data_IF_309581320268
#
_entry.id   IF_309581320268
#
_cell.length_a   1.000
_cell.length_b   1.000
_cell.length_c   1.000
_cell.angle_alpha   90.00
_cell.angle_beta   90.00
_cell.angle_gamma   90.00
#
_symmetry.space_group_name_H-M   'P 1'
#
loop_
_entity.id
_entity.type
_entity.pdbx_description
1 polymer ?
#
# COMPACT_ATOMS: atom_id res chain seq x y z
N UNK A 1 3.71 29.51 -10.21
CA UNK A 1 2.70 29.71 -9.96
C UNK A 1 2.31 30.67 -8.50
N UNK A 2 1.47 31.55 -9.09
CA UNK A 2 1.59 32.11 -7.71
C UNK A 2 0.82 31.57 -6.35
N UNK A 3 1.43 32.02 -4.91
CA UNK A 3 0.98 31.53 -4.05
C UNK A 3 -0.48 31.52 -3.35
N UNK A 4 -1.29 32.98 -4.16
CA UNK A 4 -2.62 33.00 -3.92
C UNK A 4 -3.54 31.96 -4.60
N UNK A 5 -2.64 31.45 -6.19
CA UNK A 5 -3.30 30.41 -6.70
C UNK A 5 -3.20 29.41 -5.96
N UNK A 6 -2.07 29.00 -5.87
CA UNK A 6 -2.23 27.42 -5.09
C UNK A 6 -2.91 27.29 -3.62
N UNK A 7 -2.87 28.56 -2.95
CA UNK A 7 -4.01 28.49 -1.69
C UNK A 7 -5.13 28.09 -2.17
N UNK A 8 -5.89 29.29 -3.29
CA UNK A 8 -7.13 29.00 -3.61
C UNK A 8 -7.68 27.28 -4.26
N UNK A 9 -6.52 26.84 -4.80
CA UNK A 9 -6.75 25.47 -5.42
C UNK A 9 -6.92 24.85 -4.00
N UNK A 10 -5.67 24.59 -3.15
CA UNK A 10 -5.41 24.02 -1.81
C UNK A 10 -7.21 23.86 -1.46
N UNK A 11 -7.74 25.26 -0.97
CA UNK A 11 -9.17 25.71 -0.42
C UNK A 11 -9.73 25.17 -0.84
N UNK A 12 -10.13 25.25 -2.32
CA UNK A 12 -11.23 24.55 -3.10
C UNK A 12 -11.32 23.12 -3.34
N UNK A 13 -10.45 22.55 -3.28
CA UNK A 13 -9.89 20.93 -3.30
C UNK A 13 -10.47 20.45 -1.42
N UNK A 14 -9.59 21.29 -0.16
CA UNK A 14 -10.15 20.67 0.77
C UNK A 14 -11.71 21.21 1.05
N UNK A 15 -12.13 22.07 0.37
CA UNK A 15 -14.27 22.12 1.19
C UNK A 15 -14.59 21.25 -0.17
N UNK A 16 -14.09 20.56 -1.11
CA UNK A 16 -14.43 19.62 -2.10
C UNK A 16 -14.87 17.90 -0.89
N UNK A 17 -16.43 18.53 -0.90
CA UNK A 17 -17.01 16.76 0.13
C UNK A 17 -16.88 16.25 -1.44
N UNK A 18 -15.78 15.02 -1.15
CA UNK A 18 -15.61 14.09 -1.89
C UNK A 18 -16.69 12.54 -1.32
N UNK A 19 -17.72 12.95 -1.70
CA UNK A 19 -19.06 12.49 -1.55
C UNK A 19 -18.92 10.73 -1.93
N UNK A 20 -17.73 10.04 -2.57
CA UNK A 20 -17.88 8.96 -3.70
C UNK A 20 -16.88 8.27 -3.23
N UNK A 21 -15.93 8.19 -2.18
CA UNK A 21 -14.92 7.21 -1.39
C UNK A 21 -15.51 6.64 0.40
N UNK A 22 -16.52 6.64 0.40
CA UNK A 22 -17.44 5.97 1.35
C UNK A 22 -17.36 4.09 1.38
N UNK A 23 -16.11 4.36 1.99
CA UNK A 23 -16.61 2.73 2.13
C UNK A 23 -16.91 2.39 3.31
N UNK A 24 -18.34 2.19 3.48
CA UNK A 24 -19.38 2.82 4.77
C UNK A 24 -19.18 1.70 5.84
N UNK A 25 -18.78 0.37 5.34
CA UNK A 25 -18.14 -0.84 6.08
C UNK A 25 -17.06 -0.36 6.44
N UNK A 26 -16.28 -0.04 6.03
CA UNK A 26 -14.52 -0.07 6.96
C UNK A 26 -14.54 0.89 7.66
N UNK A 27 -15.23 2.28 7.18
CA UNK A 27 -15.64 2.91 8.63
C UNK A 27 -16.33 3.22 9.51
N UNK A 28 -17.54 1.64 9.20
CA UNK A 28 -18.24 1.50 10.24
C UNK A 28 -17.48 0.52 11.40
N UNK A 29 -16.53 -0.94 10.46
CA UNK A 29 -15.92 -1.56 11.17
C UNK A 29 -14.69 -1.08 12.31
N UNK A 30 -14.11 0.19 11.91
CA UNK A 30 -13.10 1.19 12.02
C UNK A 30 -14.14 1.73 13.30
N UNK A 31 -15.01 2.69 13.00
CA UNK A 31 -15.56 2.59 14.37
C UNK A 31 -16.35 2.04 15.31
N UNK A 32 -16.69 1.18 15.08
CA UNK A 32 -17.14 -0.05 15.74
C UNK A 32 -15.88 -0.31 16.92
N UNK A 33 -14.88 -0.90 16.13
CA UNK A 33 -13.44 -1.21 16.82
C UNK A 33 -13.33 -0.06 18.16
N UNK A 34 -13.11 1.46 17.59
CA UNK A 34 -13.36 2.54 18.29
C UNK A 34 -13.98 2.81 19.19
N UNK A 35 -15.40 2.38 19.35
CA UNK A 35 -15.99 1.99 20.19
C UNK A 35 -16.48 1.49 21.34
N UNK A 36 -16.05 -0.15 20.53
CA UNK A 36 -15.78 -1.52 22.05
C UNK A 36 -14.50 -0.73 22.66
N UNK A 37 -13.85 -0.32 22.08
CA UNK A 37 -12.45 -0.41 22.85
C UNK A 37 -12.42 0.90 23.78
N UNK A 38 -12.82 2.09 23.47
CA UNK A 38 -13.10 2.90 24.28
C UNK A 38 -14.01 3.01 25.10
N UNK A 39 -14.96 2.33 24.88
CA UNK A 39 -16.72 2.20 25.75
C UNK A 39 -16.17 0.97 26.83
N UNK A 40 -15.44 0.10 26.55
CA UNK A 40 -14.94 -0.88 27.75
C UNK A 40 -13.93 -0.17 28.62
N UNK A 41 -12.96 0.86 27.99
CA UNK A 41 -12.11 1.07 28.82
C UNK A 41 -12.71 2.41 29.68
N UNK A 42 -13.72 2.72 29.42
CA UNK A 42 -14.64 3.87 29.88
C UNK A 42 -14.95 3.13 31.26
N UNK A 43 -15.98 2.23 31.06
CA UNK A 43 -16.57 1.55 32.04
C UNK A 43 -15.36 1.03 33.13
N UNK A 44 -14.06 0.19 32.95
CA UNK A 44 -13.49 -0.52 33.44
C UNK A 44 -11.94 0.07 34.02
N UNK A 45 -11.72 1.59 33.43
CA UNK A 45 -10.67 1.94 33.88
C UNK A 45 -11.10 3.85 34.39
N UNK A 46 -11.89 4.26 33.73
CA UNK A 46 -12.37 5.73 33.98
C UNK A 46 -12.00 6.46 32.90
N UNK A 47 -12.30 7.82 32.62
CA UNK A 47 -12.20 8.77 31.13
C UNK A 47 -10.64 8.56 30.83
N UNK A 48 -9.71 8.90 31.62
CA UNK A 48 -8.39 8.88 31.76
C UNK A 48 -7.59 8.25 30.42
N UNK A 49 -8.15 6.99 30.92
CA UNK A 49 -7.31 5.56 30.11
C UNK A 49 -8.00 5.38 28.72
N UNK A 50 -9.71 5.40 29.13
CA UNK A 50 -10.32 5.68 28.01
C UNK A 50 -9.98 6.59 26.72
N UNK A 51 -9.32 8.00 27.03
CA UNK A 51 -8.77 8.97 25.82
C UNK A 51 -7.77 8.15 25.31
N UNK A 52 -6.68 7.52 25.90
CA UNK A 52 -5.24 7.12 25.31
C UNK A 52 -6.13 5.89 24.57
N UNK A 53 -6.74 4.69 24.72
CA UNK A 53 -7.60 3.99 24.43
C UNK A 53 -7.58 4.30 23.14
N UNK A 54 -8.88 5.37 22.54
CA UNK A 54 -9.08 5.95 21.46
C UNK A 54 -7.93 5.94 20.29
N UNK A 55 -6.76 6.63 21.08
CA UNK A 55 -5.28 6.91 20.07
C UNK A 55 -4.84 5.37 19.47
N UNK A 56 -5.12 4.32 20.11
CA UNK A 56 -4.63 3.18 19.44
C UNK A 56 -5.85 2.83 18.85
N UNK A 57 -6.90 2.74 19.22
CA UNK A 57 -8.15 2.44 17.93
C UNK A 57 -7.97 3.09 16.61
N UNK A 58 -7.99 4.27 17.07
CA UNK A 58 -7.81 5.02 16.02
C UNK A 58 -6.66 4.98 14.91
N UNK A 59 -5.40 5.06 15.50
CA UNK A 59 -4.67 5.10 14.76
C UNK A 59 -4.65 3.27 13.86
N UNK A 60 -4.44 2.37 14.68
CA UNK A 60 -4.79 0.93 14.13
C UNK A 60 -5.89 1.13 13.09
N UNK A 61 -6.90 1.71 13.37
CA UNK A 61 -8.02 1.90 12.39
C UNK A 61 -7.71 2.63 11.39
N UNK A 62 -6.81 4.01 10.85
CA UNK A 62 -6.15 4.70 9.93
C UNK A 62 -5.57 3.63 9.11
N UNK A 63 -4.95 2.87 9.91
CA UNK A 63 -3.86 1.98 9.19
C UNK A 63 -4.62 1.27 8.06
N UNK A 64 -5.94 1.01 8.45
CA UNK A 64 -6.83 -0.26 7.41
C UNK A 64 -7.20 0.87 6.27
N UNK A 65 -7.24 2.51 6.36
CA UNK A 65 -7.30 2.89 5.48
C UNK A 65 -6.39 3.34 4.15
N UNK A 66 -5.00 2.85 4.36
CA UNK A 66 -3.93 2.46 3.78
C UNK A 66 -4.35 1.41 2.25
N UNK A 67 -4.07 2.33 1.34
CA UNK A 67 -4.46 1.65 -0.01
C UNK A 67 -4.01 0.20 -0.06
N UNK A 68 -4.57 -0.31 -0.04
CA UNK A 68 -3.96 -2.06 -0.40
C UNK A 68 -5.57 -3.30 -0.46
N UNK A 69 -5.40 -3.93 -1.74
CA UNK A 69 -6.64 -4.87 -1.88
C UNK A 69 -6.49 -5.90 -0.98
N UNK A 70 -5.53 -6.27 0.36
CA UNK A 70 -5.31 -7.34 1.16
C UNK A 70 -5.95 -6.59 2.54
N UNK A 71 -6.77 -7.14 3.26
CA UNK A 71 -6.59 -6.87 4.72
C UNK A 71 -5.39 -7.05 5.49
N UNK A 72 -4.57 -5.74 6.05
CA UNK A 72 -3.52 -5.97 6.37
C UNK A 72 -3.78 -6.22 8.22
N UNK A 73 -4.03 -6.99 8.88
CA UNK A 73 -3.95 -6.82 10.64
C UNK A 73 -2.44 -6.80 11.12
N UNK A 74 -1.79 -7.16 10.18
CA UNK A 74 -0.32 -7.12 10.86
C UNK A 74 0.04 -5.07 10.77
N UNK A 75 -0.88 -4.66 9.65
CA UNK A 75 -0.07 -3.24 9.79
C UNK A 75 -1.31 -2.72 10.82
N UNK A 76 -2.31 -2.92 11.41
CA UNK A 76 -2.89 -2.45 12.81
C UNK A 76 -1.99 -2.60 14.08
N UNK A 77 -1.61 -3.96 14.43
CA UNK A 77 -0.51 -4.29 15.06
C UNK A 77 0.63 -3.43 15.05
N UNK A 78 1.26 -3.59 13.91
CA UNK A 78 2.13 -2.56 14.11
C UNK A 78 2.53 -1.49 14.42
N UNK A 79 1.28 -0.67 14.05
CA UNK A 79 0.83 0.56 14.04
C UNK A 79 0.46 1.21 15.55
N UNK A 80 -0.40 0.19 16.22
CA UNK A 80 -0.56 0.24 17.83
C UNK A 80 0.59 -0.16 18.34
N UNK A 81 1.31 -1.18 18.36
CA UNK A 81 2.99 -0.91 18.96
C UNK A 81 3.59 -0.19 19.12
N UNK A 82 3.79 0.32 17.72
CA UNK A 82 4.64 1.93 17.40
C UNK A 82 4.31 2.82 18.39
N UNK A 83 2.98 3.19 17.54
CA UNK A 83 2.11 4.32 18.84
C UNK A 83 2.31 4.08 20.57
N UNK A 84 2.10 2.94 21.01
CA UNK A 84 2.26 2.57 22.57
C UNK A 84 3.79 2.93 23.10
N UNK A 85 4.60 2.33 21.86
CA UNK A 85 5.86 2.30 22.58
C UNK A 85 6.48 4.14 22.48
N UNK A 86 6.49 4.72 21.40
CA UNK A 86 6.18 6.01 20.99
C UNK A 86 5.41 7.02 22.38
N UNK A 87 4.65 6.77 22.51
CA UNK A 87 3.93 7.20 23.83
C UNK A 87 4.38 7.06 25.17
N UNK A 88 4.50 5.92 25.57
CA UNK A 88 5.44 5.28 26.61
C UNK A 88 6.66 5.97 26.85
N UNK A 89 7.75 5.69 25.52
CA UNK A 89 9.12 6.74 25.73
C UNK A 89 8.99 8.22 25.81
N UNK A 90 8.02 9.12 25.03
CA UNK A 90 7.80 9.97 24.77
C UNK A 90 7.55 10.61 26.30
N UNK A 91 6.76 10.23 27.49
CA UNK A 91 6.42 9.87 28.41
C UNK A 91 7.91 10.30 29.67
N UNK A 92 8.15 9.34 29.21
CA UNK A 92 9.09 8.91 30.43
C UNK A 92 10.44 9.97 29.97
N UNK A 93 10.48 10.34 28.81
CA UNK A 93 11.10 11.55 28.60
C UNK A 93 10.63 12.84 28.54
N UNK A 94 9.20 12.95 28.94
CA UNK A 94 8.57 14.31 29.33
C UNK A 94 9.04 15.10 29.94
N UNK A 95 9.50 14.68 31.44
CA UNK A 95 9.81 15.34 32.49
C UNK A 95 11.27 16.08 32.32
N UNK A 96 12.18 15.44 31.22
CA UNK A 96 13.42 16.23 30.85
C UNK A 96 13.68 16.52 29.85
N UNK A 97 13.28 18.05 30.00
CA UNK A 97 13.02 19.14 28.67
C UNK A 97 14.63 18.94 27.74
N UNK A 98 15.48 18.57 27.63
CA UNK A 98 16.66 18.43 26.68
C UNK A 98 16.40 17.23 26.24
N UNK A 99 16.22 15.80 27.05
CA UNK A 99 16.14 14.57 26.78
C UNK A 99 15.08 14.15 25.71
N UNK A 100 13.70 15.14 26.31
CA UNK A 100 12.43 15.49 25.20
C UNK A 100 12.79 15.73 23.83
N UNK A 101 13.43 17.05 23.94
CA UNK A 101 14.16 17.44 22.48
C UNK A 101 14.80 16.64 21.83
N UNK A 102 16.11 15.96 22.44
CA UNK A 102 16.64 14.92 21.67
C UNK A 102 15.51 13.92 20.98
N UNK A 103 14.87 13.09 21.85
CA UNK A 103 13.65 12.29 21.75
C UNK A 103 13.29 12.70 20.32
N UNK A 104 12.15 13.79 20.34
CA UNK A 104 11.52 14.48 19.14
C UNK A 104 12.38 14.51 18.01
N UNK A 105 13.89 15.46 17.96
CA UNK A 105 14.35 15.20 16.95
C UNK A 105 14.87 14.02 16.68
N UNK A 106 15.25 12.85 17.24
CA UNK A 106 15.60 11.65 16.86
C UNK A 106 13.79 11.03 16.09
N UNK A 107 12.88 10.99 16.78
CA UNK A 107 11.56 10.34 16.32
C UNK A 107 10.80 11.18 15.15
N UNK A 108 11.02 12.10 14.98
CA UNK A 108 10.82 12.86 14.09
C UNK A 108 11.74 12.71 12.56
N UNK A 109 12.93 12.75 12.75
CA UNK A 109 14.01 12.48 11.72
C UNK A 109 13.94 11.14 11.16
N UNK A 110 13.10 9.91 11.98
CA UNK A 110 13.13 8.60 12.18
C UNK A 110 11.71 8.62 11.34
N UNK A 111 10.47 9.75 11.40
CA UNK A 111 9.22 9.42 10.89
C UNK A 111 9.67 9.98 9.37
N UNK A 112 10.41 10.76 9.04
CA UNK A 112 10.77 11.80 8.33
C UNK A 112 11.51 9.74 7.51
N UNK A 113 12.21 10.07 7.70
CA UNK A 113 13.09 8.47 6.94
C UNK A 113 12.40 7.16 6.46
N UNK A 114 11.33 7.07 7.29
CA UNK A 114 10.10 6.18 7.05
C UNK A 114 9.38 6.15 5.98
N UNK A 115 9.30 7.49 5.19
CA UNK A 115 9.00 7.86 3.90
C UNK A 115 9.74 7.01 2.58
N UNK A 116 10.89 6.49 3.11
CA UNK A 116 11.57 5.51 1.85
C UNK A 116 11.12 4.44 1.97
N UNK A 117 10.34 3.84 3.06
CA UNK A 117 9.81 2.59 3.04
C UNK A 117 8.53 2.43 2.66
N UNK A 118 7.68 3.75 1.87
CA UNK A 118 6.79 4.20 1.14
C UNK A 118 6.07 4.86 1.94
N UNK A 119 4.60 5.69 1.17
CA UNK A 119 3.65 6.30 1.88
C UNK A 119 3.09 6.09 3.38
N UNK A 120 2.34 4.66 3.40
CA UNK A 120 1.95 4.27 4.36
C UNK A 120 2.86 3.93 5.62
N UNK A 121 3.81 3.75 5.67
CA UNK A 121 5.13 4.14 6.65
C UNK A 121 5.72 5.00 6.99
N UNK A 122 5.86 6.02 5.96
CA UNK A 122 5.71 7.16 6.41
C UNK A 122 4.51 8.21 7.44
N UNK A 123 3.28 7.81 6.82
CA UNK A 123 1.48 8.53 7.72
C UNK A 123 1.80 8.01 8.92
N UNK A 124 1.95 6.41 9.06
CA UNK A 124 2.03 6.06 10.38
C UNK A 124 3.24 6.60 11.25
N UNK A 125 4.37 6.69 10.88
CA UNK A 125 5.47 7.52 11.77
C UNK A 125 4.96 8.58 11.95
N UNK A 126 4.69 9.24 11.17
CA UNK A 126 4.24 10.89 11.45
C UNK A 126 3.07 10.96 12.20
N UNK A 127 1.80 10.00 12.06
CA UNK A 127 1.03 10.42 13.33
C UNK A 127 1.28 9.81 13.72
N UNK A 128 2.37 8.85 14.39
CA UNK A 128 3.00 8.59 15.57
C UNK A 128 3.40 9.57 16.95
N UNK A 129 4.58 10.38 15.84
CA UNK A 129 4.78 11.37 16.76
C UNK A 129 3.85 12.71 17.02
N UNK A 130 3.17 12.74 16.15
CA UNK A 130 1.81 13.98 16.76
C UNK A 130 1.17 13.38 17.88
N UNK A 131 0.20 12.37 17.82
CA UNK A 131 -0.03 11.54 19.02
C UNK A 131 0.82 11.77 20.19
N UNK A 132 1.54 11.15 20.00
CA UNK A 132 2.81 11.06 21.10
C UNK A 132 2.85 12.69 22.03
N UNK A 133 2.92 13.62 20.98
CA UNK A 133 2.88 15.03 21.62
C UNK A 133 1.97 15.59 22.32
N UNK A 134 0.76 15.06 22.12
CA UNK A 134 -0.56 14.84 22.69
C UNK A 134 -0.75 14.35 23.88
N UNK A 135 -0.07 12.65 24.01
CA UNK A 135 -0.47 12.01 24.73
C UNK A 135 0.47 12.08 25.90
N UNK A 136 1.61 12.87 25.47
CA UNK A 136 2.31 13.49 26.67
C UNK A 136 1.76 14.31 27.79
N UNK A 137 0.95 14.82 27.43
CA UNK A 137 0.28 16.40 28.61
C UNK A 137 -0.49 15.67 29.64
N UNK A 138 -1.32 14.81 29.29
CA UNK A 138 -2.03 13.88 30.11
C UNK A 138 -1.89 12.75 31.35
N UNK A 139 -0.58 12.19 31.30
CA UNK A 139 -0.34 11.59 32.72
C UNK A 139 0.96 12.16 33.41
N UNK A 140 0.47 11.51 35.30
CA UNK A 140 1.66 12.13 36.08
C UNK A 140 2.52 11.01 36.59
N UNK A 141 2.31 9.75 36.32
CA UNK A 141 3.19 8.49 36.32
C UNK A 141 3.84 8.03 35.79
N UNK A 142 4.74 7.03 35.58
CA UNK A 142 5.28 6.10 34.83
C UNK A 142 4.34 4.91 34.47
N UNK A 143 4.17 4.90 36.19
CA UNK A 143 2.48 3.67 36.21
C UNK A 143 1.68 3.99 34.73
N UNK A 144 1.04 5.32 35.18
CA UNK A 144 0.17 5.24 34.24
C UNK A 144 0.61 5.25 32.64
N UNK A 145 1.33 5.72 32.79
CA UNK A 145 2.23 5.69 30.87
C UNK A 145 2.20 4.33 30.70
N UNK A 146 2.62 3.19 31.50
CA UNK A 146 2.55 1.86 31.10
C UNK A 146 1.20 1.54 30.87
N UNK A 147 0.03 2.07 31.31
CA UNK A 147 -1.55 1.67 31.59
C UNK A 147 -1.37 2.07 30.44
N UNK A 148 -1.81 3.42 29.76
CA UNK A 148 -2.28 4.08 29.04
C UNK A 148 -1.64 3.54 27.52
N UNK A 149 0.50 3.28 27.41
CA UNK A 149 0.47 2.69 26.43
C UNK A 149 0.21 1.12 26.02
N UNK A 150 -0.23 0.18 27.02
CA UNK A 150 -0.51 -1.02 27.56
C UNK A 150 -1.91 -0.93 26.66
N UNK A 151 -2.99 -0.12 26.88
CA UNK A 151 -4.59 0.03 26.10
C UNK A 151 -4.25 0.78 24.71
N UNK A 152 -3.02 1.40 24.14
CA UNK A 152 -2.78 1.91 22.92
C UNK A 152 -2.54 0.61 22.37
N UNK A 153 -1.74 -0.40 22.59
CA UNK A 153 -1.60 -1.72 21.93
C UNK A 153 -2.81 -2.56 21.91
N UNK A 154 -3.46 -2.76 22.96
CA UNK A 154 -5.07 -3.19 23.12
C UNK A 154 -6.30 -3.00 21.79
N UNK A 155 -6.07 -1.52 21.85
CA UNK A 155 -6.62 -1.13 20.72
C UNK A 155 -6.01 -1.51 19.29
N UNK A 156 -5.24 -1.83 19.09
CA UNK A 156 -4.27 -2.25 17.99
C UNK A 156 -5.07 -3.83 17.80
N UNK A 157 -4.52 -4.42 18.88
CA UNK A 157 -4.84 -5.73 18.60
C UNK A 157 -6.55 -5.96 18.13
N UNK A 158 -7.49 -5.20 19.18
CA UNK A 158 -8.94 -5.48 18.39
C UNK A 158 -9.15 -4.79 17.15
N UNK A 159 -8.55 -3.96 16.68
CA UNK A 159 -8.84 -3.71 15.32
C UNK A 159 -8.17 -4.77 14.47
N UNK A 160 -7.00 -5.44 14.87
CA UNK A 160 -6.63 -6.64 14.20
C UNK A 160 -7.29 -7.71 14.10
N UNK A 161 -8.03 -7.80 14.90
CA UNK A 161 -9.05 -8.92 15.21
C UNK A 161 -10.22 -8.52 14.61
N UNK A 162 -10.76 -7.35 14.29
CA UNK A 162 -12.08 -7.02 13.74
C UNK A 162 -11.49 -7.14 12.06
N UNK A 163 -10.84 -7.00 11.99
CA UNK A 163 -9.88 -7.43 10.53
C UNK A 163 -9.84 -8.68 9.82
N UNK A 164 -9.82 -9.34 11.30
CA UNK A 164 -9.81 -10.73 10.77
C UNK A 164 -11.08 -11.89 10.95
N UNK A 165 -11.65 -11.27 11.78
CA UNK A 165 -13.25 -11.79 11.97
C UNK A 165 -14.49 -11.27 10.91
N UNK A 166 -13.77 -9.74 10.39
CA UNK A 166 -14.92 -9.21 9.57
C UNK A 166 -14.44 -8.59 8.90
N UNK A 167 -13.95 -9.09 7.33
CA UNK A 167 -12.62 -9.04 6.45
C UNK A 167 -14.16 -7.89 4.95
N UNK A 168 -14.12 -7.01 4.86
CA UNK A 168 -14.76 -6.06 4.13
C UNK A 168 -13.95 -6.58 2.37
N UNK A 169 -14.36 -6.96 1.12
CA UNK A 169 -14.00 -7.21 0.00
C UNK A 169 -14.49 -5.91 -0.71
N UNK A 170 -13.20 -4.92 -0.47
CA UNK A 170 -13.41 -3.67 -1.05
C UNK A 170 -13.28 -3.99 -2.46
N UNK A 171 -14.14 -3.27 -3.63
CA UNK A 171 -14.56 -3.60 -4.75
C UNK A 171 -14.50 -4.93 -5.41
N UNK A 172 -15.41 -5.64 -4.49
CA UNK A 172 -15.29 -7.36 -4.58
C UNK A 172 -15.76 -7.42 -6.16
N UNK A 173 -17.08 -6.72 -6.56
CA UNK A 173 -17.66 -6.56 -7.85
C UNK A 173 -16.28 -6.54 -8.86
N UNK A 174 -15.62 -5.18 -8.46
CA UNK A 174 -14.98 -4.95 -9.87
C UNK A 174 -13.36 -5.98 -9.52
N UNK A 175 -13.28 -6.73 -8.67
CA UNK A 175 -12.33 -7.33 -8.49
C UNK A 175 -12.38 -9.06 -9.16
N UNK A 176 -14.18 -8.98 -9.02
CA UNK A 176 -13.99 -10.34 -9.52
C UNK A 176 -14.57 -10.43 -11.24
N UNK A 177 -15.38 -9.32 -11.49
CA UNK A 177 -15.00 -8.94 -13.25
C UNK A 177 -13.26 -9.05 -14.06
N UNK A 178 -12.82 -8.15 -13.28
CA UNK A 178 -11.17 -8.29 -13.65
C UNK A 178 -10.40 -9.57 -13.68
N UNK A 179 -10.89 -10.58 -12.50
CA UNK A 179 -10.39 -11.83 -12.86
C UNK A 179 -11.12 -12.83 -13.48
N UNK A 180 -12.89 -12.44 -13.94
CA UNK A 180 -13.19 -12.86 -14.73
C UNK A 180 -12.04 -12.99 -16.17
N UNK A 181 -11.94 -12.05 -16.41
CA UNK A 181 -11.19 -10.88 -17.64
C UNK A 181 -10.05 -11.59 -17.95
N UNK A 182 -8.77 -11.59 -16.90
CA UNK A 182 -7.47 -12.53 -16.81
C UNK A 182 -7.74 -13.93 -16.57
N UNK A 183 -8.73 -14.49 -16.22
CA UNK A 183 -8.95 -15.97 -16.42
C UNK A 183 -9.28 -16.47 -18.02
N UNK A 184 -10.48 -15.42 -18.36
CA UNK A 184 -10.72 -15.75 -20.02
C UNK A 184 -9.46 -15.36 -20.98
N UNK A 185 -8.54 -14.48 -20.51
CA UNK A 185 -7.27 -14.32 -21.22
C UNK A 185 -6.01 -15.83 -21.52
N UNK A 186 -6.42 -16.25 -20.05
CA UNK A 186 -5.54 -16.90 -19.41
C UNK A 186 -5.89 -18.89 -20.28
N UNK A 187 -7.19 -18.82 -20.04
CA UNK A 187 -7.96 -19.85 -21.38
C UNK A 187 -7.81 -19.83 -22.39
N UNK A 188 -7.68 -18.77 -23.36
CA UNK A 188 -7.59 -17.94 -24.66
C UNK A 188 -6.14 -18.56 -24.76
N UNK A 189 -5.25 -18.03 -23.90
CA UNK A 189 -3.51 -18.32 -24.25
C UNK A 189 -3.13 -19.74 -24.32
N UNK A 190 -4.07 -20.56 -23.82
CA UNK A 190 -4.20 -22.28 -23.19
C UNK A 190 -4.53 -22.72 -24.74
N UNK A 191 -5.80 -22.29 -25.53
CA UNK A 191 -6.34 -22.77 -26.71
C UNK A 191 -5.54 -22.66 -27.78
N UNK A 192 -4.52 -21.20 -27.75
CA UNK A 192 -3.99 -20.72 -29.07
C UNK A 192 -2.85 -22.01 -28.83
N UNK A 193 -2.27 -22.26 -27.95
CA UNK A 193 -1.11 -23.66 -28.12
C UNK A 193 -1.61 -24.52 -29.02
N UNK A 194 -2.99 -24.75 -29.05
CA UNK A 194 -3.56 -26.37 -29.73
C UNK A 194 -4.00 -25.81 -31.20
N UNK A 195 -4.74 -24.39 -31.26
CA UNK A 195 -5.70 -23.86 -32.74
C UNK A 195 -5.20 -22.25 -32.34
N UNK A 196 -4.11 -22.16 -33.44
CA UNK A 196 -3.42 -20.69 -33.68
C UNK A 196 -4.73 -19.90 -33.70
N UNK A 197 -6.09 -20.03 -34.66
CA UNK A 197 -6.68 -19.21 -34.72
C UNK A 197 -8.19 -18.85 -33.71
N UNK A 198 -7.89 -19.71 -32.67
CA UNK A 198 -9.26 -20.38 -31.81
C UNK A 198 -10.07 -18.68 -31.44
N UNK A 199 -11.11 -18.68 -31.60
CA UNK A 199 -12.13 -17.44 -31.33
C UNK A 199 -11.70 -17.09 -29.97
N UNK A 200 -11.88 -15.85 -29.39
CA UNK A 200 -12.12 -15.12 -27.88
C UNK A 200 -13.23 -15.23 -27.89
N UNK A 201 -13.75 -15.35 -26.35
CA UNK A 201 -15.37 -14.92 -26.51
C UNK A 201 -14.79 -13.05 -25.66
N UNK A 202 -15.93 -12.17 -26.23
CA UNK A 202 -15.47 -10.99 -25.58
C UNK A 202 -16.32 -10.82 -24.38
N UNK A 203 -17.12 -11.49 -23.85
CA UNK A 203 -18.38 -11.06 -22.61
C UNK A 203 -16.81 -11.17 -21.00
N UNK A 204 -16.41 -11.65 -20.85
CA UNK A 204 -15.43 -11.56 -19.84
C UNK A 204 -14.91 -9.93 -19.63
N UNK A 205 -14.34 -9.56 -20.97
CA UNK A 205 -13.82 -7.90 -21.38
C UNK A 205 -14.61 -7.33 -20.71
N UNK A 206 -16.02 -7.18 -21.49
CA UNK A 206 -17.29 -6.24 -21.79
C UNK A 206 -17.75 -6.45 -20.28
N UNK A 207 -17.81 -7.55 -19.55
CA UNK A 207 -18.26 -7.25 -18.29
C UNK A 207 -17.41 -6.69 -17.45
N UNK A 208 -15.98 -6.80 -17.30
CA UNK A 208 -14.91 -6.06 -16.27
C UNK A 208 -15.16 -4.73 -16.81
N UNK A 209 -15.50 -4.24 -18.17
CA UNK A 209 -15.35 -3.04 -18.89
C UNK A 209 -16.71 -2.01 -17.90
N UNK A 210 -17.59 -2.92 -18.01
CA UNK A 210 -19.09 -2.47 -17.28
C UNK A 210 -18.80 -2.41 -15.89
N UNK A 211 -18.34 -3.00 -15.04
CA UNK A 211 -17.96 -3.10 -13.94
C UNK A 211 -17.29 -2.15 -13.60
N UNK A 212 -16.21 -1.67 -14.16
CA UNK A 212 -16.09 -0.54 -14.14
C UNK A 212 -16.63 0.86 -14.63
N UNK A 213 -17.78 0.88 -15.62
CA UNK A 213 -18.18 1.64 -15.75
C UNK A 213 -18.31 3.02 -14.70
N UNK A 214 -18.00 4.00 -14.52
CA UNK A 214 -18.20 5.41 -13.70
C UNK A 214 -19.05 6.01 -14.99
N UNK A 215 -19.45 6.98 -14.21
CA UNK A 215 -20.56 7.88 -14.91
C UNK A 215 -19.85 9.09 -15.08
N UNK A 216 -20.07 9.64 -16.95
CA UNK A 216 -19.36 10.77 -17.70
C UNK A 216 -18.36 11.83 -17.03
N UNK A 217 -19.46 12.09 -15.46
CA UNK A 217 -18.85 12.96 -14.39
C UNK A 217 -17.48 12.90 -13.67
N UNK A 218 -18.21 11.47 -13.49
CA UNK A 218 -16.65 10.38 -12.73
C UNK A 218 -15.35 9.70 -13.64
N UNK A 219 -15.88 10.04 -14.57
CA UNK A 219 -14.82 9.82 -15.67
C UNK A 219 -13.48 10.98 -15.79
N UNK A 220 -13.99 11.64 -15.07
CA UNK A 220 -12.83 13.46 -15.09
C UNK A 220 -12.09 13.52 -13.64
N UNK A 221 -12.36 12.45 -12.87
CA UNK A 221 -11.13 12.58 -11.88
C UNK A 221 -11.15 11.51 -10.82
N UNK A 222 -10.96 10.64 -12.00
CA UNK A 222 -10.44 9.19 -11.48
C UNK A 222 -9.68 8.90 -11.14
N UNK A 223 -9.13 7.95 -9.94
CA UNK A 223 -8.12 7.33 -8.90
C UNK A 223 -7.20 6.71 -10.48
N UNK A 224 -6.11 6.97 -10.13
CA UNK A 224 -5.18 6.06 -10.91
C UNK A 224 -5.46 4.67 -11.05
N UNK A 225 -6.10 4.26 -9.96
CA UNK A 225 -5.66 2.81 -9.48
C UNK A 225 -7.30 2.02 -10.59
N UNK A 226 -8.29 2.92 -11.27
CA UNK A 226 -8.62 2.62 -12.06
C UNK A 226 -8.53 2.34 -13.64
N UNK A 227 -7.34 3.08 -13.89
CA UNK A 227 -7.09 3.37 -15.51
C UNK A 227 -6.33 2.20 -15.40
N UNK A 228 -5.38 1.71 -14.87
CA UNK A 228 -3.80 0.58 -14.81
C UNK A 228 -4.82 -0.80 -15.06
N UNK A 229 -5.30 -1.28 -14.35
CA UNK A 229 -5.55 -2.73 -14.65
C UNK A 229 -6.92 -3.13 -16.07
N UNK A 230 -7.59 -2.22 -16.42
CA UNK A 230 -8.51 -2.54 -17.84
C UNK A 230 -7.64 -2.00 -18.84
N UNK A 231 -6.69 -1.48 -19.37
CA UNK A 231 -5.82 -1.09 -20.21
C UNK A 231 -5.24 -2.15 -20.45
N UNK A 232 -4.41 -2.79 -19.89
CA UNK A 232 -3.43 -4.29 -19.46
C UNK A 232 -3.98 -5.36 -20.12
N UNK A 233 -5.56 -5.97 -19.78
CA UNK A 233 -6.25 -6.97 -20.10
C UNK A 233 -6.91 -6.89 -21.45
N UNK A 234 -7.10 -5.94 -22.24
CA UNK A 234 -7.17 -5.51 -23.69
C UNK A 234 -6.12 -5.76 -24.04
N UNK A 235 -5.07 -4.97 -23.69
CA UNK A 235 -3.80 -4.99 -24.70
C UNK A 235 -3.14 -6.59 -25.05
N UNK A 236 -3.22 -6.87 -23.48
CA UNK A 236 -3.00 -9.09 -23.93
C UNK A 236 -3.32 -9.82 -25.02
N UNK A 237 -4.58 -9.68 -25.36
CA UNK A 237 -5.28 -10.64 -26.20
C UNK A 237 -4.63 -10.12 -27.64
N UNK A 238 -4.24 -9.19 -28.22
CA UNK A 238 -3.89 -9.52 -29.35
C UNK A 238 -2.49 -9.36 -29.62
N UNK A 239 -1.52 -9.32 -28.45
CA UNK A 239 -0.10 -9.90 -28.34
C UNK A 239 -0.08 -11.39 -28.30
N UNK A 240 -1.18 -11.77 -27.50
CA UNK A 240 -1.24 -13.29 -27.09
C UNK A 240 -1.86 -13.91 -29.02
N UNK A 241 -2.50 -13.51 -29.60
CA UNK A 241 -3.01 -13.74 -30.93
C UNK A 241 -2.03 -13.60 -32.26
N UNK A 242 -1.34 -12.74 -31.60
CA UNK A 242 0.28 -12.41 -32.68
C UNK A 242 1.24 -13.33 -32.72
N UNK A 243 1.21 -13.58 -31.60
CA UNK A 243 2.36 -14.60 -31.08
C UNK A 243 1.92 -15.94 -31.26
N UNK A 244 0.58 -16.69 -31.34
CA UNK A 244 0.36 -17.82 -32.30
C UNK A 244 -0.13 -17.35 -33.25
N UNK A 245 -0.54 -16.65 -34.27
CA UNK A 245 -0.61 -16.49 -35.44
C UNK A 245 -0.04 -16.47 -36.77
N UNK A 246 0.28 -18.20 -37.39
CA UNK A 246 1.29 -18.09 -38.67
C UNK A 246 1.49 -17.02 -39.51
N UNK A 247 0.18 -15.95 -39.76
CA UNK A 247 0.43 -15.31 -41.06
C UNK A 247 1.21 -13.96 -40.14
N UNK A 248 1.18 -14.03 -39.06
CA UNK A 248 1.97 -13.09 -38.22
C UNK A 248 3.46 -13.36 -38.42
N UNK A 249 4.29 -14.19 -38.90
CA UNK A 249 5.14 -14.90 -38.88
C UNK A 249 5.83 -15.50 -38.05
N UNK A 250 5.43 -16.41 -37.34
CA UNK A 250 5.50 -17.64 -36.46
C UNK A 250 5.08 -18.58 -37.15
N UNK A 251 6.28 -19.97 -37.73
CA UNK A 251 6.20 -21.19 -38.76
C UNK A 251 5.05 -21.73 -37.87
N UNK A 252 4.03 -22.63 -38.33
CA UNK A 252 3.07 -23.31 -38.26
C UNK A 252 3.80 -25.05 -37.67
N UNK A 253 4.81 -25.10 -37.91
CA UNK A 253 5.45 -26.37 -37.21
C UNK A 253 7.14 -25.81 -37.03
N UNK A 254 7.51 -26.58 -36.32
CA UNK A 254 9.01 -26.83 -35.90
C UNK A 254 9.34 -25.83 -34.27
N UNK A 255 10.40 -25.61 -34.04
CA UNK A 255 10.96 -25.13 -33.00
C UNK A 255 10.67 -24.17 -32.07
N UNK A 256 10.62 -23.00 -33.50
CA UNK A 256 9.66 -21.55 -32.80
C UNK A 256 8.50 -21.66 -32.04
N UNK A 257 7.63 -22.63 -33.01
CA UNK A 257 5.92 -23.26 -32.89
C UNK A 257 6.21 -23.75 -31.63
N UNK A 258 7.25 -24.71 -30.93
CA UNK A 258 6.78 -25.50 -30.05
C UNK A 258 7.54 -24.35 -28.70
N UNK A 259 8.01 -23.85 -29.00
CA UNK A 259 8.53 -22.78 -27.83
C UNK A 259 7.14 -21.44 -27.16
N UNK A 260 6.64 -20.83 -28.40
CA UNK A 260 5.78 -20.12 -28.72
C UNK A 260 4.67 -20.71 -27.58
N UNK A 261 4.05 -22.33 -28.12
CA UNK A 261 3.42 -23.24 -26.91
C UNK A 261 3.72 -23.14 -26.07
N UNK A 262 4.73 -23.41 -25.33
CA UNK A 262 5.41 -23.00 -23.66
C UNK A 262 5.16 -21.53 -22.95
N UNK A 263 5.82 -20.68 -24.32
CA UNK A 263 5.36 -19.21 -23.70
C UNK A 263 3.83 -19.34 -23.60
N UNK A 264 2.83 -19.44 -24.16
CA UNK A 264 1.50 -19.34 -24.33
C UNK A 264 1.02 -20.48 -23.30
N UNK A 265 1.75 -21.15 -22.61
CA UNK A 265 1.27 -21.96 -21.55
C UNK A 265 1.77 -21.28 -20.11
N UNK A 266 3.30 -20.61 -19.94
CA UNK A 266 3.17 -20.36 -18.90
C UNK A 266 2.31 -19.06 -19.23
N UNK A 267 2.31 -17.69 -20.23
CA UNK A 267 1.46 -16.82 -19.84
C UNK A 267 0.31 -17.32 -19.08
N UNK A 268 -0.52 -18.01 -20.08
CA UNK A 268 -1.73 -18.51 -19.06
C UNK A 268 -1.77 -19.09 -17.43
N UNK A 269 -0.62 -19.68 -17.24
CA UNK A 269 0.08 -19.97 -15.21
C UNK A 269 -0.38 -18.50 -14.92
N UNK A 270 0.12 -17.65 -15.39
CA UNK A 270 0.73 -16.26 -15.10
C UNK A 270 -0.05 -15.72 -14.74
N UNK A 271 -1.50 -15.32 -15.95
CA UNK A 271 -2.89 -15.06 -15.57
C UNK A 271 -3.82 -15.79 -14.78
N UNK A 272 -3.77 -17.20 -14.92
CA UNK A 272 -4.59 -17.62 -13.79
C UNK A 272 -3.93 -17.48 -12.41
N UNK A 273 -2.62 -17.26 -12.49
CA UNK A 273 -2.35 -16.77 -11.13
C UNK A 273 -2.88 -15.35 -10.38
N UNK A 274 -2.40 -14.58 -11.12
CA UNK A 274 -2.91 -12.87 -11.40
C UNK A 274 -4.16 -12.90 -11.05
N UNK A 275 -5.36 -13.82 -11.87
CA UNK A 275 -6.90 -14.02 -11.45
C UNK A 275 -6.76 -14.58 -9.90
N UNK A 276 -6.53 -15.72 -9.86
CA UNK A 276 -6.62 -16.17 -8.15
C UNK A 276 -6.71 -14.79 -7.22
N UNK A 277 -5.37 -14.04 -7.44
CA UNK A 277 -4.42 -13.00 -6.28
C UNK A 277 -5.71 -12.15 -6.68
N UNK A 278 -6.33 -11.27 -7.67
CA UNK A 278 -7.13 -10.19 -7.14
C UNK A 278 -8.56 -10.95 -6.85
N UNK A 279 -8.79 -11.82 -7.08
CA UNK A 279 -10.45 -12.81 -6.46
C UNK A 279 -10.08 -12.48 -5.38
N UNK A 280 -9.28 -13.55 -4.75
CA UNK A 280 -8.79 -13.71 -3.23
C UNK A 280 -8.35 -12.57 -2.86
N UNK A 281 -8.15 -12.24 -2.81
CA UNK A 281 -6.49 -10.85 -2.05
C UNK A 281 -5.43 -11.68 -1.41
N UNK A 282 -5.20 -12.34 -2.33
CA UNK A 282 -4.38 -13.86 -2.16
C UNK A 282 -2.48 -13.36 -2.61
N UNK A 283 -1.72 -13.97 -2.25
CA UNK A 283 -0.15 -13.77 -2.85
C UNK A 283 -0.17 -13.97 -4.53
N UNK A 284 0.64 -14.43 -5.07
CA UNK A 284 0.46 -14.75 -6.20
C UNK A 284 1.64 -15.72 -6.20
N UNK A 285 1.10 -16.95 -6.83
CA UNK A 285 1.74 -17.96 -6.46
C UNK A 285 2.05 -18.63 -7.83
N UNK A 286 3.59 -18.59 -8.19
CA UNK A 286 4.29 -18.65 -9.78
C UNK A 286 4.98 -19.93 -9.57
N UNK A 287 4.93 -20.83 -10.24
CA UNK A 287 5.98 -22.10 -10.00
C UNK A 287 7.42 -21.13 -11.02
N UNK A 288 8.48 -21.62 -10.28
CA UNK A 288 9.74 -21.43 -10.81
C UNK A 288 9.56 -21.87 -12.15
N UNK A 289 9.44 -22.39 -12.26
CA UNK A 289 9.27 -23.20 -14.78
C UNK A 289 8.66 -22.18 -15.29
N UNK A 290 7.63 -21.41 -14.88
CA UNK A 290 6.55 -20.91 -15.71
C UNK A 290 7.47 -19.12 -15.84
N UNK A 291 8.14 -18.83 -14.66
CA UNK A 291 8.80 -17.58 -14.37
C UNK A 291 10.37 -17.84 -15.31
N UNK A 292 10.36 -19.12 -15.22
CA UNK A 292 11.64 -19.47 -16.11
C UNK A 292 11.85 -19.56 -17.78
N UNK A 293 10.68 -19.77 -18.27
CA UNK A 293 10.20 -19.93 -19.53
C UNK A 293 10.09 -18.34 -19.94
N UNK A 294 9.31 -17.65 -19.15
CA UNK A 294 9.27 -16.06 -19.89
C UNK A 294 10.74 -15.08 -19.75
N UNK A 295 11.34 -15.59 -18.68
CA UNK A 295 12.79 -14.77 -18.78
C UNK A 295 13.89 -15.66 -19.09
N UNK A 296 13.79 -16.54 -20.15
CA UNK A 296 15.24 -17.49 -20.41
C UNK A 296 15.71 -16.59 -21.45
N UNK A 297 17.35 -16.62 -21.64
CA UNK A 297 17.86 -16.38 -22.67
C UNK A 297 17.66 -16.55 -24.09
N UNK A 298 17.30 -17.85 -24.12
CA UNK A 298 16.35 -18.93 -25.29
C UNK A 298 15.46 -18.50 -26.03
N UNK A 299 14.86 -17.38 -25.49
CA UNK A 299 14.11 -16.46 -26.17
C UNK A 299 14.74 -15.60 -27.33
N UNK A 300 15.27 -15.31 -27.15
CA UNK A 300 16.49 -14.61 -27.87
C UNK A 300 17.28 -15.34 -29.05
N UNK A 301 17.56 -16.36 -29.02
CA UNK A 301 17.82 -17.63 -29.39
C UNK A 301 17.04 -18.65 -30.54
N UNK A 302 15.69 -18.46 -30.26
CA UNK A 302 14.93 -19.41 -30.79
C UNK A 302 14.20 -18.58 -31.45
N UNK A 303 13.52 -17.42 -30.92
CA UNK A 303 12.71 -16.67 -31.69
C UNK A 303 13.15 -15.21 -32.59
N UNK A 304 12.89 -15.48 -34.08
CA UNK A 304 13.24 -14.12 -34.49
C UNK A 304 12.19 -13.30 -35.13
N UNK A 305 12.62 -11.62 -35.02
CA UNK A 305 11.60 -10.90 -35.57
C UNK A 305 10.13 -10.75 -35.04
N UNK A 306 9.22 -10.94 -35.69
CA UNK A 306 8.11 -10.37 -35.37
C UNK A 306 8.16 -11.41 -33.67
N UNK A 307 8.21 -12.39 -34.00
CA UNK A 307 7.64 -13.16 -32.93
C UNK A 307 8.68 -12.75 -31.44
N UNK A 308 9.35 -12.54 -31.85
CA UNK A 308 10.61 -12.45 -30.30
C UNK A 308 9.68 -10.89 -29.80
N UNK A 309 9.55 -9.80 -31.13
CA UNK A 309 9.18 -8.98 -30.25
C UNK A 309 7.40 -8.59 -29.63
N UNK A 310 6.79 -9.95 -30.09
CA UNK A 310 5.72 -10.49 -29.36
C UNK A 310 5.71 -10.77 -28.13
N UNK A 311 6.76 -11.99 -28.17
CA UNK A 311 7.00 -12.28 -26.99
C UNK A 311 8.19 -11.25 -25.69
N UNK A 312 8.29 -10.59 -26.22
CA UNK A 312 9.44 -9.37 -25.24
C UNK A 312 7.67 -8.40 -25.31
N UNK A 313 6.93 -8.24 -25.86
CA UNK A 313 5.63 -7.32 -25.26
C UNK A 313 4.97 -8.20 -23.99
N UNK A 314 4.62 -9.44 -24.40
CA UNK A 314 3.91 -10.15 -23.50
C UNK A 314 4.76 -10.33 -21.81
N UNK A 315 5.41 -10.42 -22.05
CA UNK A 315 6.59 -10.21 -20.85
C UNK A 315 6.26 -9.00 -20.05
N UNK A 316 6.62 -7.86 -20.73
CA UNK A 316 6.30 -6.53 -20.50
C UNK A 316 4.85 -6.49 -19.42
N UNK A 317 3.62 -6.80 -20.31
CA UNK A 317 2.45 -6.86 -19.92
C UNK A 317 2.05 -7.37 -18.64
N UNK A 318 2.69 -9.05 -18.80
CA UNK A 318 2.57 -10.05 -17.40
C UNK A 318 3.33 -9.46 -16.54
N UNK A 319 4.54 -8.85 -16.59
CA UNK A 319 5.21 -7.78 -15.27
C UNK A 319 3.98 -6.87 -15.02
N UNK A 320 3.55 -5.85 -15.59
CA UNK A 320 2.37 -4.89 -15.49
C UNK A 320 1.28 -5.81 -14.38
N UNK A 321 0.65 -6.94 -14.98
CA UNK A 321 -0.62 -7.76 -14.61
C UNK A 321 -0.15 -7.92 -13.20
N UNK A 322 0.91 -8.43 -12.85
CA UNK A 322 1.60 -9.28 -11.64
C UNK A 322 1.47 -8.32 -10.35
N UNK A 323 2.33 -6.63 -10.89
CA UNK A 323 2.49 -5.53 -10.11
C UNK A 323 0.71 -5.62 -9.94
N UNK A 324 0.21 -5.54 -10.64
CA UNK A 324 -1.72 -4.99 -10.40
C UNK A 324 -2.13 -5.73 -9.52
N UNK A 325 -1.65 -7.42 -9.49
CA UNK A 325 -2.16 -8.24 -9.01
C UNK A 325 -1.52 -8.62 -7.47
N UNK A 326 -0.63 -8.23 -7.60
CA UNK A 326 0.12 -7.82 -6.02
C UNK A 326 -0.54 -6.20 -5.40
N UNK A 327 -0.68 -5.93 -6.15
CA UNK A 327 -1.13 -4.20 -5.73
C UNK A 327 -0.73 -2.99 -5.92
N UNK A 328 -0.90 -2.32 -6.48
CA UNK A 328 -0.60 -0.80 -6.12
C UNK A 328 -0.17 -0.37 -4.30
N UNK A 329 -0.37 -1.26 -3.98
CA UNK A 329 0.03 -1.25 -2.36
C UNK A 329 0.78 -2.02 -1.99
N UNK A 330 1.30 -2.65 -2.59
CA UNK A 330 3.20 -3.71 -2.63
C UNK A 330 4.01 -2.69 -2.84
N UNK A 331 3.92 -1.70 -4.12
CA UNK A 331 4.87 -0.45 -4.04
C UNK A 331 4.54 -0.07 -2.43
N UNK A 332 6.42 -0.77 -1.63
CA UNK A 332 6.78 -0.85 -0.43
C UNK A 332 7.86 0.53 -0.73
N UNK A 333 7.56 1.15 -1.45
CA UNK A 333 8.96 2.04 -1.99
C UNK A 333 9.94 1.44 -2.76
N UNK A 334 10.10 -0.05 -2.24
CA UNK A 334 11.31 -1.01 -2.58
C UNK A 334 11.54 -1.24 -3.93
N UNK A 335 12.90 -0.34 -4.25
CA UNK A 335 13.46 -0.61 -5.36
C UNK A 335 13.32 -2.40 -6.56
N UNK A 336 12.68 -2.28 -7.14
CA UNK A 336 11.85 -3.89 -7.95
C UNK A 336 12.74 -5.05 -7.44
N UNK A 337 14.52 -4.99 -7.35
CA UNK A 337 15.68 -6.04 -6.69
C UNK A 337 15.75 -6.40 -5.80
N UNK A 338 14.58 -5.38 -4.34
CA UNK A 338 14.62 -5.46 -3.02
C UNK A 338 13.12 -6.14 -2.51
N UNK A 339 12.00 -6.03 -3.53
CA UNK A 339 10.89 -6.93 -3.58
C UNK A 339 11.66 -8.75 -3.29
N UNK A 340 11.19 -8.98 -1.65
CA UNK A 340 11.36 -10.68 -1.23
C UNK A 340 10.71 -11.50 -2.33
N UNK A 341 11.28 -12.41 -3.06
CA UNK A 341 10.57 -13.67 -4.18
C UNK A 341 9.38 -13.88 -3.46
N UNK A 342 8.04 -13.74 -4.35
CA UNK A 342 7.03 -13.66 -3.94
C UNK A 342 6.36 -15.21 -3.17
N UNK A 343 7.40 -16.02 -3.18
CA UNK A 343 7.04 -16.76 -2.97
C UNK A 343 7.12 -17.56 -1.35
N UNK A 344 7.33 -16.67 -0.48
CA UNK A 344 7.33 -16.75 1.08
C UNK A 344 6.95 -15.79 1.80
N UNK A 345 6.53 -15.26 2.73
CA UNK A 345 6.24 -13.87 3.89
C UNK A 345 7.93 -13.80 3.90
N UNK A 346 7.65 -12.55 4.48
CA UNK A 346 8.97 -12.01 5.57
C UNK A 346 7.80 -12.18 6.88
N UNK A 347 8.11 -12.80 7.60
CA UNK A 347 7.61 -12.60 9.28
C UNK A 347 8.13 -11.10 9.42
N UNK A 348 7.07 -10.39 10.33
CA UNK A 348 7.50 -9.35 10.66
C UNK A 348 8.78 -9.03 10.87
N UNK A 349 9.33 -9.56 11.83
CA UNK A 349 11.18 -9.80 11.63
C UNK A 349 11.73 -9.83 10.42
N UNK A 350 11.13 -10.30 9.35
CA UNK A 350 11.95 -10.16 8.15
C UNK A 350 11.99 -8.90 6.90
N UNK A 351 10.82 -8.04 7.71
CA UNK A 351 10.66 -7.22 6.72
C UNK A 351 11.61 -5.80 7.46
N UNK A 352 12.25 -5.87 8.98
CA UNK A 352 12.83 -5.03 9.44
C UNK A 352 13.83 -4.99 8.53
N UNK A 353 14.71 -6.12 7.71
CA UNK A 353 15.96 -5.50 7.36
C UNK A 353 15.82 -4.87 5.54
N UNK A 354 14.83 -5.16 5.33
CA UNK A 354 14.12 -4.43 4.45
C UNK A 354 14.22 -3.24 4.21
N UNK A 355 13.16 -3.13 5.58
CA UNK A 355 13.12 -1.83 5.35
C UNK A 355 14.45 -0.99 6.16
N UNK A 356 15.39 -0.88 6.77
CA UNK A 356 16.29 -0.88 6.95
C UNK A 356 17.77 -0.37 5.58
N UNK A 357 17.06 -1.64 4.99
CA UNK A 357 17.78 -1.47 3.58
C UNK A 357 17.42 -0.11 2.38
N UNK A 358 16.38 -0.10 2.69
CA UNK A 358 15.55 0.70 2.08
C UNK A 358 15.99 2.45 2.68
N UNK A 359 15.69 3.02 3.99
CA UNK A 359 16.28 3.97 4.79
C UNK A 359 17.82 3.81 4.53
N UNK A 360 18.86 2.89 4.53
CA UNK A 360 20.18 3.15 4.69
C UNK A 360 20.47 3.83 3.29
N UNK A 361 19.60 3.30 1.94
CA UNK A 361 20.10 4.04 0.91
C UNK A 361 19.74 5.51 0.46
N UNK A 362 18.62 6.03 1.24
CA UNK A 362 18.59 7.08 1.54
C UNK A 362 19.63 8.31 2.15
N UNK A 363 20.06 7.45 3.01
CA UNK A 363 21.13 8.06 3.76
C UNK A 363 22.31 8.35 2.95
N UNK A 364 22.68 9.30 2.16
CA UNK A 364 23.44 10.03 0.81
C UNK A 364 22.84 11.61 1.20
N UNK A 365 23.90 12.58 0.80
CA UNK A 365 23.62 13.96 0.96
C UNK A 365 22.60 14.26 -0.43
N UNK A 366 22.82 13.65 -1.74
CA UNK A 366 21.34 13.65 -3.07
C UNK A 366 20.11 13.55 -2.69
N UNK A 367 19.57 12.42 -1.66
CA UNK A 367 18.20 11.90 -1.35
C UNK A 367 17.77 13.34 -0.86
N UNK A 368 16.71 13.28 -1.16
CA UNK A 368 15.12 14.19 -1.32
C UNK A 368 14.35 13.84 0.05
N UNK A 369 14.84 12.35 0.52
CA UNK A 369 14.07 11.60 1.50
C UNK A 369 14.78 12.51 2.87
N UNK A 370 16.21 12.39 2.68
CA UNK A 370 17.31 12.47 3.95
C UNK A 370 16.93 14.06 4.15
N UNK A 371 17.06 14.75 3.13
CA UNK A 371 16.94 16.80 3.11
C UNK A 371 15.35 16.57 4.13
N UNK A 372 14.10 15.98 3.17
CA UNK A 372 13.22 16.26 3.81
C UNK A 372 12.98 15.81 5.54
N UNK A 373 13.74 14.63 6.15
CA UNK A 373 13.89 14.31 7.13
C UNK A 373 14.67 15.16 8.20
N UNK A 374 15.70 15.91 7.99
CA UNK A 374 16.36 16.86 8.09
C UNK A 374 15.57 17.91 8.34
N UNK A 375 14.67 18.44 7.72
CA UNK A 375 13.97 19.80 7.65
C UNK A 375 12.89 19.98 8.86
N UNK A 376 11.68 18.60 8.30
CA UNK A 376 11.03 17.94 9.20
C UNK A 376 11.51 18.33 10.66
N UNK A 377 12.40 17.28 11.15
CA UNK A 377 13.14 17.56 12.13
C UNK A 377 13.55 18.49 13.20
N UNK A 378 14.18 19.33 11.95
CA UNK A 378 15.15 20.91 12.86
C UNK A 378 13.36 21.47 12.99
N UNK A 379 12.18 21.85 12.19
CA UNK A 379 11.69 22.16 12.21
C UNK A 379 10.34 22.08 13.70
N UNK A 380 10.67 20.86 13.64
CA UNK A 380 9.47 19.98 14.59
C UNK A 380 10.93 20.76 16.11
N UNK A 381 11.65 20.31 16.03
CA UNK A 381 12.08 20.62 17.60
C UNK A 381 12.42 22.32 17.84
N UNK A 382 12.43 23.00 16.38
CA UNK A 382 12.57 24.46 16.82
C UNK A 382 11.39 25.04 17.52
N UNK A 383 10.34 24.92 16.68
CA UNK A 383 8.64 24.93 16.74
C UNK A 383 8.75 24.83 18.38
N UNK A 384 8.83 23.41 18.49
CA UNK A 384 8.41 22.70 20.39
C UNK A 384 9.29 24.20 21.36
N UNK A 385 10.85 23.80 21.19
CA UNK A 385 11.10 24.85 21.69
C UNK A 385 10.86 26.53 21.76
N UNK A 386 10.43 27.00 20.37
CA UNK A 386 9.70 28.62 20.30
C UNK A 386 8.62 28.47 21.13
N UNK A 387 7.97 27.28 20.81
CA UNK A 387 6.10 27.36 21.87
C UNK A 387 6.31 27.39 23.57
N UNK A 388 7.44 26.74 23.94
CA UNK A 388 8.06 26.57 25.00
C UNK A 388 8.00 28.18 26.17
N UNK A 389 8.83 28.87 24.64
CA UNK A 389 9.65 30.15 25.17
C UNK A 389 8.07 31.15 25.08
N UNK A 390 7.50 30.72 24.54
CA UNK A 390 6.02 31.80 24.21
C UNK A 390 4.94 30.99 25.19
N UNK A 391 4.44 32.12 26.03
CA UNK A 391 2.89 32.07 26.89
C UNK A 391 1.79 31.87 26.39
N UNK A 392 1.74 30.70 25.32
CA UNK A 392 0.49 30.33 24.66
C UNK A 392 -0.26 29.24 24.86
N UNK A 393 0.36 28.63 25.71
CA UNK A 393 -0.09 27.54 26.75
C UNK A 393 -0.01 26.22 25.77
N UNK A 394 0.46 26.13 24.99
CA UNK A 394 0.41 24.82 24.19
C UNK A 394 1.40 24.42 22.91
N UNK A 395 3.22 24.94 23.30
CA UNK A 395 3.73 24.35 22.27
C UNK A 395 3.93 23.71 21.47
N UNK A 396 3.52 22.49 21.73
CA UNK A 396 3.20 20.88 21.00
C UNK A 396 2.69 21.41 19.84
N UNK A 397 1.56 22.13 19.47
CA UNK A 397 0.78 22.32 18.02
C UNK A 397 1.80 22.40 16.84
N UNK A 398 3.18 23.23 17.22
CA UNK A 398 3.88 23.81 16.07
C UNK A 398 4.88 22.52 15.62
N UNK A 399 5.24 21.48 16.07
CA UNK A 399 6.14 20.39 15.97
C UNK A 399 4.92 19.48 15.21
N UNK A 400 3.57 19.25 15.84
CA UNK A 400 2.53 18.92 15.67
C UNK A 400 2.27 18.99 14.01
N UNK A 401 1.84 20.28 13.38
CA UNK A 401 1.78 20.45 12.45
C UNK A 401 2.94 20.68 11.57
N UNK A 402 4.24 20.69 11.73
CA UNK A 402 5.00 20.49 10.97
C UNK A 402 4.83 19.01 10.96
N UNK A 403 5.08 17.99 11.15
CA UNK A 403 5.28 16.45 10.92
C UNK A 403 3.88 16.04 9.92
N UNK A 404 2.52 16.96 10.67
CA UNK A 404 1.39 16.45 9.88
C UNK A 404 1.22 17.05 8.18
N UNK A 405 2.05 18.42 8.07
CA UNK A 405 1.41 19.37 6.72
C UNK A 405 2.55 18.82 6.09
N UNK A 406 3.96 18.94 6.57
CA UNK A 406 5.20 18.46 5.71
C UNK A 406 5.67 17.29 5.05
N UNK A 407 4.90 17.14 3.93
CA UNK A 407 5.00 15.95 3.33
C UNK A 407 6.77 16.19 2.55
N UNK A 408 7.22 14.66 2.03
CA UNK A 408 8.34 14.86 0.82
C UNK A 408 8.22 14.97 -0.70
#
# INVERSE_FOLDING_TARGET
MSWLRALKETARSGLEIERQRLEPLIAFRGAAGLALVVGTSLVLFGPEIAASSAFGAFQAAIATFQRSWRPRPVLALVSGASLAVSTFVGYVSASHPVLFLCLLGAWTFLAGLAWAAGPTGGIIASSNVAIMLVTITLPTSVVDAAAHAGMILAGGVVQAALIVLFPVRRWGAQRDALADALAAEADYARRLRHDPVAPFDPLPLMTARSAAAVTPRQARRRPVELQGARGIAERLRPVLASLADPAMGVPADGLERAWVNELLGAAGSVLDAAARAVRHGEPVHLSATDLGVLKTPDNDVILVGPALRAADRLAALLDDVLEIAEGTGTDSGLPEHLTPDTRHRPTLLRLVPVVLKAIRRELHHGSPILRHAIRVAVVAVCGYFVGEAMPLGHGYWAPMTAVMVMRP
#
